data_IF_784599631500
#
_entry.id   IF_784599631500
#
_cell.length_a   1.000
_cell.length_b   1.000
_cell.length_c   1.000
_cell.angle_alpha   90.00
_cell.angle_beta   90.00
_cell.angle_gamma   90.00
#
_symmetry.space_group_name_H-M   'P 1'
#
loop_
_entity.id
_entity.type
_entity.pdbx_description
1 polymer ?
#
# COMPACT_ATOMS: atom_id res chain seq x y z
N UNK A 1 30.13 -8.21 2.48
CA UNK A 1 29.11 -8.54 1.18
C UNK A 1 27.94 -7.72 2.27
N UNK A 2 27.55 -6.94 1.23
CA UNK A 2 26.45 -5.49 1.49
C UNK A 2 25.25 -6.66 1.19
N UNK A 3 23.93 -6.29 1.86
CA UNK A 3 22.63 -6.82 1.98
C UNK A 3 22.09 -6.01 2.31
N UNK A 4 20.85 -6.35 1.25
CA UNK A 4 19.66 -5.37 1.26
C UNK A 4 18.77 -6.47 2.07
N UNK A 5 17.97 -5.40 3.72
CA UNK A 5 16.94 -5.62 4.31
C UNK A 5 15.63 -5.38 4.14
N UNK A 6 14.80 -6.01 3.21
CA UNK A 6 13.56 -5.48 3.02
C UNK A 6 12.24 -5.65 4.34
N UNK A 7 11.74 -4.93 4.76
CA UNK A 7 10.77 -5.22 6.05
C UNK A 7 9.69 -4.77 5.41
N UNK A 8 8.48 -5.64 5.45
CA UNK A 8 7.20 -5.63 5.32
C UNK A 8 6.40 -4.95 6.76
N UNK A 9 6.29 -4.10 7.17
CA UNK A 9 5.31 -3.49 8.06
C UNK A 9 4.09 -4.41 7.41
N UNK A 10 3.62 -5.12 8.98
CA UNK A 10 2.24 -5.62 9.48
C UNK A 10 1.27 -4.56 9.32
N UNK A 11 0.30 -4.79 8.25
CA UNK A 11 -0.94 -4.31 8.02
C UNK A 11 -2.25 -5.06 7.47
N UNK A 12 -3.39 -4.41 7.99
CA UNK A 12 -4.57 -5.54 7.95
C UNK A 12 -5.06 -5.94 6.38
N UNK A 13 -4.50 -4.39 5.66
CA UNK A 13 -5.04 -5.05 3.83
C UNK A 13 -3.80 -5.31 3.75
N UNK A 14 -4.35 -5.83 2.57
CA UNK A 14 -3.03 -7.38 1.84
C UNK A 14 -2.68 -8.14 2.63
N UNK A 15 -3.18 -8.09 4.05
CA UNK A 15 -2.41 -9.44 5.22
C UNK A 15 -2.18 -11.02 4.35
N UNK A 16 -3.17 -11.35 3.70
CA UNK A 16 -2.98 -12.27 2.87
C UNK A 16 -2.52 -12.74 1.84
N UNK A 17 -1.90 -11.69 1.55
CA UNK A 17 -1.31 -11.71 0.31
C UNK A 17 0.28 -11.05 0.28
N UNK A 18 1.44 -12.03 -0.36
CA UNK A 18 2.49 -11.65 -0.70
C UNK A 18 2.91 -10.92 -1.51
N UNK A 19 4.15 -9.99 -1.54
CA UNK A 19 4.37 -8.79 -2.12
C UNK A 19 5.45 -9.24 -3.17
N UNK A 20 5.42 -9.08 -4.22
CA UNK A 20 6.42 -9.48 -5.32
C UNK A 20 7.69 -8.48 -5.80
N UNK A 21 8.45 -8.66 -5.23
CA UNK A 21 9.59 -7.63 -5.09
C UNK A 21 10.66 -8.08 -6.47
N UNK A 22 10.66 -6.84 -7.46
CA UNK A 22 11.18 -6.48 -8.60
C UNK A 22 12.62 -5.55 -8.01
N UNK A 23 14.21 -6.50 -8.57
CA UNK A 23 15.22 -5.55 -8.41
C UNK A 23 15.88 -5.20 -10.08
N UNK A 24 15.84 -3.86 -10.72
CA UNK A 24 15.97 -3.72 -12.18
C UNK A 24 15.24 -4.39 -12.62
N UNK A 25 13.64 -4.85 -12.70
CA UNK A 25 12.73 -5.18 -13.26
C UNK A 25 12.81 -6.87 -13.27
N UNK A 26 13.59 -7.27 -12.70
CA UNK A 26 13.72 -8.71 -12.22
C UNK A 26 13.30 -9.10 -10.93
N UNK A 27 12.09 -10.20 -10.57
CA UNK A 27 11.51 -10.55 -9.85
C UNK A 27 12.71 -11.39 -8.51
N UNK A 28 12.78 -10.85 -7.64
CA UNK A 28 14.27 -11.41 -6.74
C UNK A 28 13.06 -12.30 -5.48
N UNK A 29 11.83 -12.16 -5.59
CA UNK A 29 11.42 -13.07 -4.58
C UNK A 29 9.42 -12.68 -3.94
N UNK A 30 9.18 -12.66 -3.16
CA UNK A 30 7.98 -12.35 -2.70
C UNK A 30 8.38 -12.07 -1.01
N UNK A 31 7.35 -11.14 -0.72
CA UNK A 31 7.34 -10.93 1.24
C UNK A 31 6.06 -11.33 1.63
N UNK A 32 5.65 -11.62 2.33
CA UNK A 32 4.53 -12.02 3.39
C UNK A 32 4.89 -10.94 4.26
N UNK A 33 3.31 -10.28 5.00
CA UNK A 33 2.44 -9.58 6.05
C UNK A 33 3.93 -9.94 7.47
N UNK A 34 4.36 -9.07 7.68
CA UNK A 34 5.07 -8.71 8.69
C UNK A 34 6.40 -9.36 8.44
N UNK A 35 6.90 -9.73 7.45
CA UNK A 35 7.63 -10.22 7.25
C UNK A 35 9.09 -9.51 6.63
N UNK A 36 10.37 -9.90 7.11
CA UNK A 36 11.69 -9.29 6.53
C UNK A 36 12.52 -10.26 5.85
N UNK A 37 13.44 -9.96 4.90
CA UNK A 37 13.78 -10.70 3.81
C UNK A 37 15.16 -10.04 3.65
N UNK A 38 16.45 -10.79 3.41
CA UNK A 38 17.58 -10.25 3.57
C UNK A 38 17.78 -10.77 1.88
N UNK A 39 18.47 -10.15 1.66
CA UNK A 39 19.15 -10.39 -0.38
C UNK A 39 20.68 -9.81 -0.41
N UNK A 40 21.68 -10.82 -0.80
CA UNK A 40 23.09 -10.52 -0.84
C UNK A 40 23.20 -9.84 -2.17
N UNK A 41 23.65 -8.41 -2.29
CA UNK A 41 23.83 -7.82 -3.33
C UNK A 41 25.50 -6.92 -3.16
N UNK A 42 25.64 -7.12 -4.12
CA UNK A 42 27.29 -6.20 -4.43
C UNK A 42 27.04 -4.50 -4.55
N UNK A 43 27.75 -4.10 -3.84
CA UNK A 43 27.72 -2.40 -4.45
C UNK A 43 27.69 -2.34 -5.21
N UNK A 44 26.66 -0.80 -5.54
CA UNK A 44 26.01 -0.24 -6.62
C UNK A 44 24.54 0.07 -6.57
N UNK A 45 24.56 0.97 -7.69
CA UNK A 45 23.20 1.42 -7.69
C UNK A 45 22.16 0.75 -8.37
N UNK A 46 20.46 0.61 -7.85
CA UNK A 46 19.61 -0.28 -7.80
C UNK A 46 18.19 0.46 -8.00
N UNK A 47 17.54 -0.17 -8.37
CA UNK A 47 15.90 0.02 -8.81
C UNK A 47 15.08 -1.29 -8.13
N UNK A 48 14.35 -1.11 -6.96
CA UNK A 48 13.41 -1.64 -6.15
C UNK A 48 12.00 -1.01 -6.51
N UNK A 49 11.50 -2.12 -7.22
CA UNK A 49 9.77 -2.19 -7.33
C UNK A 49 8.94 -3.84 -6.37
N UNK A 50 8.32 -2.59 -5.70
CA UNK A 50 7.00 -4.09 -5.09
C UNK A 50 5.76 -3.65 -5.72
N UNK A 51 5.30 -4.84 -5.85
CA UNK A 51 3.81 -5.32 -6.91
C UNK A 51 3.29 -6.44 -6.41
N UNK A 52 1.90 -6.16 -6.13
CA UNK A 52 0.61 -6.79 -5.87
C UNK A 52 -0.47 -6.83 -6.63
N UNK A 53 -0.74 -8.02 -7.28
CA UNK A 53 -1.56 -8.19 -8.45
C UNK A 53 -1.35 -7.21 -9.30
N UNK A 54 -1.89 -6.00 -9.94
CA UNK A 54 -2.04 -5.00 -10.96
C UNK A 54 -1.53 -3.59 -10.27
N UNK A 55 -1.64 -3.90 -8.55
CA UNK A 55 -1.10 -2.64 -7.52
C UNK A 55 0.10 -2.76 -7.55
N UNK A 56 1.14 -2.06 -7.47
CA UNK A 56 2.24 -1.69 -7.42
C UNK A 56 3.16 -0.52 -6.49
N UNK A 57 4.19 -0.15 -6.03
CA UNK A 57 5.16 0.92 -6.02
C UNK A 57 5.39 1.44 -7.28
N UNK A 58 6.04 2.62 -6.78
CA UNK A 58 6.96 3.77 -7.54
C UNK A 58 8.40 2.81 -7.62
N UNK A 59 9.02 3.17 -8.31
CA UNK A 59 10.63 2.49 -8.30
C UNK A 59 11.64 3.52 -7.18
N UNK A 60 11.93 2.75 -6.32
CA UNK A 60 12.81 3.53 -5.52
C UNK A 60 14.44 3.11 -5.87
N UNK A 61 14.96 4.40 -6.20
CA UNK A 61 16.32 4.40 -6.87
C UNK A 61 17.14 4.40 -4.86
N UNK A 62 17.91 3.40 -5.15
CA UNK A 62 18.81 3.18 -4.28
C UNK A 62 20.25 2.65 -4.78
N UNK A 63 21.39 3.15 -3.07
CA UNK A 63 22.46 3.20 -3.59
C UNK A 63 23.09 1.71 -2.44
N UNK A 64 24.01 1.00 -3.19
CA UNK A 64 24.42 0.38 -1.79
C UNK A 64 25.60 0.50 -1.53
N UNK A 65 26.39 0.55 -0.66
CA UNK A 65 27.66 0.43 -0.66
C UNK A 65 28.34 -0.33 0.16
N UNK A 66 29.98 -0.42 -0.05
CA UNK A 66 30.47 -1.97 -0.01
C UNK A 66 30.52 -1.84 2.05
N UNK A 67 30.35 -2.83 2.36
CA UNK A 67 30.04 -3.04 3.78
C UNK A 67 28.84 -2.99 4.70
N UNK A 68 27.88 -1.82 4.12
CA UNK A 68 26.97 -1.42 4.50
C UNK A 68 25.62 -2.31 4.00
N UNK A 69 24.27 -2.02 5.06
CA UNK A 69 23.09 -2.83 5.05
C UNK A 69 22.00 -1.78 4.78
N UNK A 70 21.73 -1.86 3.51
CA UNK A 70 20.43 -0.89 3.28
C UNK A 70 19.38 -1.41 3.80
N UNK A 71 18.80 -0.71 4.52
CA UNK A 71 17.19 -1.03 5.12
C UNK A 71 16.10 -0.72 4.64
N UNK A 72 15.31 -1.38 4.18
CA UNK A 72 14.27 -0.54 3.14
C UNK A 72 12.47 -1.30 3.58
N UNK A 73 11.92 0.01 4.41
CA UNK A 73 10.22 -0.78 4.62
C UNK A 73 9.50 -0.67 3.43
N UNK A 74 8.95 -1.58 3.25
CA UNK A 74 7.96 -1.84 2.88
C UNK A 74 6.26 -1.51 3.24
N UNK A 75 5.52 -0.31 2.66
CA UNK A 75 3.93 -0.26 3.24
C UNK A 75 3.23 0.13 2.49
N UNK A 76 1.61 -0.66 3.34
CA UNK A 76 1.08 -0.18 2.06
C UNK A 76 0.32 1.30 1.98
N UNK A 77 -1.09 1.11 1.01
CA UNK A 77 -1.66 2.74 0.78
C UNK A 77 -2.03 2.75 2.43
N UNK A 78 -2.82 2.22 3.29
CA UNK A 78 -3.67 2.45 4.15
C UNK A 78 -2.30 3.30 5.52
N UNK A 79 -2.43 4.92 5.30
CA UNK A 79 -1.69 5.84 6.17
C UNK A 79 -2.49 5.55 7.34
N UNK A 80 -3.93 5.90 7.30
CA UNK A 80 -5.09 5.87 8.12
C UNK A 80 -6.18 5.04 8.22
N UNK A 81 -5.90 3.63 8.77
CA UNK A 81 -6.50 2.67 8.91
C UNK A 81 -7.93 2.69 9.52
N UNK A 82 -8.60 3.66 9.96
CA UNK A 82 -9.78 4.51 10.67
C UNK A 82 -10.96 5.11 9.53
N UNK A 83 -10.09 5.80 8.06
CA UNK A 83 -10.92 6.56 7.69
C UNK A 83 -12.20 5.65 7.01
N UNK A 84 -11.88 4.22 6.06
CA UNK A 84 -13.05 3.77 5.32
C UNK A 84 -13.89 3.20 6.74
N UNK A 85 -13.37 2.67 8.13
CA UNK A 85 -14.98 2.25 9.08
C UNK A 85 -15.69 3.73 9.43
N UNK A 86 -14.68 4.76 9.58
CA UNK A 86 -15.09 5.91 9.76
C UNK A 86 -16.30 6.06 9.13
N UNK A 87 -16.16 6.43 7.65
CA UNK A 87 -16.89 6.65 6.71
C UNK A 87 -17.88 5.74 6.45
N UNK A 88 -17.86 4.39 6.52
CA UNK A 88 -19.37 3.46 6.62
C UNK A 88 -19.88 4.05 7.52
N UNK A 89 -19.86 3.80 8.77
CA UNK A 89 -20.49 4.28 10.14
C UNK A 89 -20.86 5.76 9.64
N UNK A 90 -20.42 7.02 9.23
CA UNK A 90 -21.52 8.01 9.14
C UNK A 90 -22.54 7.15 7.83
N UNK A 91 -22.35 6.60 6.41
CA UNK A 91 -23.42 6.57 5.90
C UNK A 91 -24.34 5.05 6.28
N UNK A 92 -23.89 4.76 7.49
CA UNK A 92 -25.03 3.80 8.23
C UNK A 92 -25.90 4.73 9.35
N UNK A 93 -25.18 6.22 9.74
CA UNK A 93 -26.00 6.90 10.21
C UNK A 93 -27.09 7.78 9.59
N UNK A 94 -26.55 8.05 8.10
CA UNK A 94 -27.07 8.82 6.99
C UNK A 94 -28.57 8.17 7.31
N UNK A 95 -28.42 6.66 7.01
CA UNK A 95 -29.16 5.64 6.35
C UNK A 95 -30.60 5.89 7.87
N UNK A 96 -30.11 5.87 8.56
CA UNK A 96 -31.03 5.69 9.88
C UNK A 96 -31.50 7.13 9.98
N UNK A 97 -30.94 8.15 9.93
CA UNK A 97 -31.67 9.70 10.33
C UNK A 97 -32.86 9.67 8.73
N UNK A 98 -32.09 9.22 7.60
CA UNK A 98 -33.29 9.11 6.66
C UNK A 98 -34.58 8.66 6.83
N UNK A 99 -34.71 7.55 7.87
CA UNK A 99 -35.81 7.24 8.10
C UNK A 99 -36.68 8.14 9.19
N UNK A 100 -36.38 8.72 9.87
CA UNK A 100 -36.96 9.53 10.62
C UNK A 100 -37.16 11.39 10.27
N UNK A 101 -36.17 11.78 9.30
CA UNK A 101 -35.97 13.05 8.80
C UNK A 101 -36.08 12.68 7.18
N UNK A 102 -36.82 13.95 6.22
CA UNK A 102 -37.14 13.55 4.86
C UNK A 102 -35.32 14.17 4.51
N UNK A 103 -34.49 13.46 4.38
CA UNK A 103 -33.43 13.57 3.99
C UNK A 103 -33.67 13.83 2.35
N UNK A 104 -33.33 14.40 1.72
CA UNK A 104 -33.14 14.42 -0.34
C UNK A 104 -32.05 13.39 -0.78
N UNK A 105 -32.75 12.20 -1.44
CA UNK A 105 -31.95 11.21 -2.19
C UNK A 105 -30.68 11.56 -2.85
N UNK A 106 -30.45 12.88 -3.34
CA UNK A 106 -29.32 13.65 -3.95
C UNK A 106 -28.00 13.30 -2.88
N UNK A 107 -28.57 13.64 -1.50
CA UNK A 107 -27.30 14.23 -0.48
C UNK A 107 -26.88 12.31 -0.41
N UNK A 108 -27.33 11.19 -0.34
CA UNK A 108 -26.92 10.06 0.04
C UNK A 108 -26.26 9.77 -1.19
N UNK A 109 -27.02 9.63 -2.14
CA UNK A 109 -26.13 9.37 -3.75
C UNK A 109 -24.57 10.08 -3.64
N UNK A 110 -24.50 10.99 -3.62
CA UNK A 110 -23.49 12.36 -3.53
C UNK A 110 -22.48 11.41 -2.28
N UNK A 111 -23.05 11.39 -1.62
CA UNK A 111 -22.16 10.67 -0.15
C UNK A 111 -21.36 9.32 -0.66
N UNK A 112 -22.09 8.88 -1.16
CA UNK A 112 -22.21 7.01 -1.33
C UNK A 112 -21.13 7.05 -2.84
N UNK A 113 -21.81 7.92 -4.05
CA UNK A 113 -20.81 7.72 -4.52
C UNK A 113 -19.28 8.21 -4.12
N UNK A 114 -19.29 9.18 -3.55
CA UNK A 114 -17.87 9.84 -2.79
C UNK A 114 -16.74 8.64 -2.36
N UNK A 115 -17.70 7.65 -0.94
CA UNK A 115 -17.22 6.63 -0.71
C UNK A 115 -16.54 6.04 -1.58
N UNK A 116 -17.02 5.54 -2.92
CA UNK A 116 -16.69 4.70 -4.05
C UNK A 116 -15.50 4.97 -4.67
N UNK A 117 -15.77 5.98 -4.62
CA UNK A 117 -14.45 6.98 -5.53
C UNK A 117 -13.62 6.64 -4.57
N UNK A 118 -13.40 7.21 -3.37
CA UNK A 118 -12.34 6.70 -2.73
C UNK A 118 -11.63 5.62 -2.39
N UNK A 119 -12.46 4.67 -2.71
CA UNK A 119 -12.05 3.07 -2.36
C UNK A 119 -11.60 2.63 -3.93
N UNK A 120 -12.30 3.03 -5.23
CA UNK A 120 -11.61 2.63 -6.54
C UNK A 120 -10.70 3.42 -6.46
N UNK A 121 -10.36 4.73 -6.14
CA UNK A 121 -9.24 5.51 -6.65
C UNK A 121 -8.02 4.15 -6.65
N UNK A 122 -7.40 4.05 -4.97
CA UNK A 122 -5.99 3.26 -5.44
C UNK A 122 -6.07 1.97 -6.22
N UNK A 123 -7.23 1.64 -6.48
CA UNK A 123 -7.04 0.50 -7.12
C UNK A 123 -7.20 1.01 -8.63
N UNK A 124 -7.39 2.09 -9.53
CA UNK A 124 -7.83 1.82 -10.82
C UNK A 124 -6.25 3.72 -11.31
N UNK A 125 -6.60 4.29 -10.89
CA UNK A 125 -5.84 5.67 -10.95
C UNK A 125 -4.14 5.96 -10.09
N UNK A 126 -4.60 5.20 -8.92
CA UNK A 126 -3.36 5.18 -7.71
C UNK A 126 -2.88 3.96 -7.55
N UNK A 127 -3.16 3.19 -8.69
CA UNK A 127 -2.08 1.48 -8.38
C UNK A 127 -0.74 1.41 -8.09
N UNK A 128 0.28 2.52 -9.22
CA UNK A 128 1.22 2.51 -8.70
C UNK A 128 1.84 3.14 -7.14
N UNK A 129 0.99 3.55 -6.56
CA UNK A 129 1.31 4.82 -5.14
C UNK A 129 0.49 3.80 -4.34
N UNK A 130 -0.25 2.27 -4.51
CA UNK A 130 -0.43 1.72 -3.47
C UNK A 130 0.09 1.06 -2.74
N UNK A 131 2.28 0.74 -3.01
CA UNK A 131 2.65 0.39 -1.80
C UNK A 131 3.01 1.96 -2.12
N UNK A 132 4.40 1.50 -1.00
CA UNK A 132 5.13 2.86 -0.39
C UNK A 132 6.37 1.86 -0.13
N UNK A 133 7.56 2.44 -0.83
CA UNK A 133 9.11 1.99 -0.25
C UNK A 133 9.89 3.27 0.41
N UNK A 134 9.72 2.69 2.08
CA UNK A 134 11.00 4.15 2.15
C UNK A 134 12.20 3.34 2.79
N UNK A 135 13.40 3.99 2.41
CA UNK A 135 14.58 3.68 3.13
C UNK A 135 14.84 4.17 4.80
N UNK A 136 15.59 3.35 5.46
CA UNK A 136 15.09 3.49 6.50
C UNK A 136 16.61 4.20 6.93
#
# INVERSE_FOLDING_TARGET
MSKLIVNRRSEWANRARAIGLYLDGKKIGAIKNGESKEFDLKPGNYKLKAKIDWCGSQVNDFEIKENEDTKIELTGFSKNKWILPLLIIIQISLLILSTYFDIPDAIMITFSTCILIYILFPISFGRNHYLKLNEI
#
